data_IF_034134941224
#
_entry.id   IF_034134941224
#
_cell.length_a   1.000
_cell.length_b   1.000
_cell.length_c   1.000
_cell.angle_alpha   90.00
_cell.angle_beta   90.00
_cell.angle_gamma   90.00
#
_symmetry.space_group_name_H-M   'P 1'
#
loop_
_entity.id
_entity.type
_entity.pdbx_description
1 polymer ?
#
# COMPACT_ATOMS: atom_id res chain seq x y z
N UNK A 1 48.95 14.11 -16.40
CA UNK A 1 47.48 14.92 -16.34
C UNK A 1 46.73 14.23 -16.80
N UNK A 2 45.80 13.34 -16.24
CA UNK A 2 44.84 12.58 -17.17
C UNK A 2 43.70 12.59 -16.00
N UNK A 3 42.44 13.37 -16.43
CA UNK A 3 41.37 12.55 -15.23
C UNK A 3 40.55 11.53 -15.82
N UNK A 4 40.41 10.69 -14.30
CA UNK A 4 39.32 10.00 -15.13
C UNK A 4 38.11 10.58 -14.78
N UNK A 5 36.94 10.56 -15.92
CA UNK A 5 35.31 10.74 -15.60
C UNK A 5 35.03 9.60 -15.53
N UNK A 6 35.19 8.92 -13.77
CA UNK A 6 34.09 8.38 -13.35
C UNK A 6 32.92 8.49 -14.00
N UNK A 7 31.64 7.97 -14.61
CA UNK A 7 30.75 7.62 -15.09
C UNK A 7 29.81 7.17 -14.17
N UNK A 8 29.26 8.24 -13.08
CA UNK A 8 28.54 8.23 -12.45
C UNK A 8 26.93 7.94 -13.26
N UNK A 9 26.65 6.49 -13.64
CA UNK A 9 25.48 5.92 -14.55
C UNK A 9 24.27 5.72 -13.16
N UNK A 10 23.51 6.32 -12.40
CA UNK A 10 22.64 5.67 -11.35
C UNK A 10 21.91 4.43 -11.90
N UNK A 11 22.54 3.31 -11.05
CA UNK A 11 22.31 1.62 -11.49
C UNK A 11 20.60 2.33 -11.56
N UNK A 12 20.13 1.89 -12.77
CA UNK A 12 19.31 2.04 -12.74
C UNK A 12 17.68 1.25 -12.61
N UNK A 13 17.81 1.20 -11.34
CA UNK A 13 17.15 -0.21 -10.63
C UNK A 13 16.31 0.33 -10.03
N UNK A 14 14.77 0.92 -10.20
CA UNK A 14 13.61 1.83 -9.28
C UNK A 14 13.74 0.81 -8.03
N UNK A 15 13.28 1.51 -7.03
CA UNK A 15 13.59 0.98 -5.30
C UNK A 15 11.94 0.95 -4.95
N UNK A 16 11.36 -0.34 -4.53
CA UNK A 16 9.86 -0.51 -4.59
C UNK A 16 10.24 -1.05 -3.24
N UNK A 17 9.27 -0.63 -2.25
CA UNK A 17 9.36 -0.66 -0.62
C UNK A 17 7.51 -1.42 -1.16
N UNK A 18 7.62 -2.37 -0.11
CA UNK A 18 6.03 -3.64 0.12
C UNK A 18 5.72 -3.32 1.41
N UNK A 19 4.56 -3.42 1.15
CA UNK A 19 3.69 -2.96 2.28
C UNK A 19 2.61 -4.40 2.56
N UNK A 20 2.04 -4.89 3.78
CA UNK A 20 1.07 -5.95 3.28
C UNK A 20 -0.03 -4.88 4.24
N UNK A 21 -1.12 -5.23 3.39
CA UNK A 21 -2.70 -4.44 3.87
C UNK A 21 -3.41 -5.06 3.93
N UNK A 22 -3.96 -5.80 5.32
CA UNK A 22 -4.87 -6.58 5.58
C UNK A 22 -5.86 -6.22 5.78
N UNK A 23 -7.10 -6.24 5.64
CA UNK A 23 -8.73 -5.60 5.64
C UNK A 23 -8.63 -6.27 6.56
N UNK A 24 -9.74 -5.63 7.77
CA UNK A 24 -9.84 -6.42 8.76
C UNK A 24 -11.49 -6.43 9.22
N UNK A 25 -11.73 -7.25 9.16
CA UNK A 25 -13.72 -7.32 10.08
C UNK A 25 -13.90 -6.06 10.24
N UNK A 26 -14.54 -5.44 9.38
CA UNK A 26 -15.79 -4.23 10.25
C UNK A 26 -16.88 -4.48 10.38
N UNK A 27 -17.64 -4.08 11.69
CA UNK A 27 -18.92 -4.28 12.02
C UNK A 27 -20.01 -3.68 10.44
N UNK A 28 -20.86 -4.40 10.79
CA UNK A 28 -22.13 -4.28 9.52
C UNK A 28 -22.52 -2.91 8.66
N UNK A 29 -22.88 -2.04 10.04
CA UNK A 29 -22.96 -0.76 9.62
C UNK A 29 -21.77 0.11 9.24
N UNK A 30 -20.45 -0.16 9.53
CA UNK A 30 -19.45 0.98 9.24
C UNK A 30 -19.11 1.14 7.16
N UNK A 31 -18.95 2.71 6.95
CA UNK A 31 -19.02 2.76 5.67
C UNK A 31 -17.76 2.76 5.32
N UNK A 32 -16.52 2.25 6.39
CA UNK A 32 -15.23 2.49 6.13
C UNK A 32 -14.41 1.43 6.43
N UNK A 33 -13.52 0.82 5.50
CA UNK A 33 -12.89 -0.55 6.00
C UNK A 33 -11.82 -0.33 6.20
N UNK A 34 -11.59 -0.73 7.28
CA UNK A 34 -10.65 -0.96 8.88
C UNK A 34 -9.42 -1.59 7.88
N UNK A 35 -8.02 -1.19 8.05
CA UNK A 35 -7.17 -2.07 7.80
C UNK A 35 -6.39 -2.20 8.43
N UNK A 36 -5.09 -3.05 8.79
CA UNK A 36 -3.52 -2.82 9.12
C UNK A 36 -2.46 -2.98 8.15
N UNK A 37 -2.14 -2.46 8.32
CA UNK A 37 -0.42 -2.13 7.85
C UNK A 37 0.57 -2.77 8.10
N UNK A 38 1.48 -3.55 7.18
CA UNK A 38 2.85 -4.53 7.34
C UNK A 38 3.72 -3.99 7.14
N UNK A 39 5.08 -4.09 7.65
CA UNK A 39 6.67 -3.94 6.85
C UNK A 39 6.52 -5.59 7.23
N UNK A 40 6.84 -6.44 6.07
CA UNK A 40 7.16 -7.56 6.11
C UNK A 40 8.40 -7.52 5.82
N UNK A 41 9.83 -7.76 6.57
CA UNK A 41 11.35 -8.26 6.29
C UNK A 41 11.49 -9.55 6.87
N UNK A 42 11.87 -10.62 6.12
CA UNK A 42 12.65 -11.45 6.45
C UNK A 42 11.65 -12.49 7.82
N UNK A 43 10.40 -12.44 7.18
CA UNK A 43 9.42 -12.96 7.93
C UNK A 43 8.64 -12.42 8.79
N UNK A 44 9.28 -11.28 8.98
CA UNK A 44 8.98 -10.53 10.51
C UNK A 44 7.27 -9.45 10.18
N UNK A 45 6.97 -9.03 10.49
CA UNK A 45 5.36 -8.64 10.17
C UNK A 45 5.36 -7.13 11.27
N UNK A 46 5.91 -5.97 10.52
CA UNK A 46 6.34 -5.02 11.85
C UNK A 46 5.22 -4.21 11.58
N UNK A 47 4.44 -3.80 12.69
CA UNK A 47 3.19 -2.78 12.15
C UNK A 47 3.52 -1.38 11.75
N UNK A 48 2.82 -0.70 10.85
CA UNK A 48 3.11 0.44 10.82
C UNK A 48 1.59 1.50 10.40
N UNK A 49 1.90 2.25 11.10
CA UNK A 49 0.56 3.33 10.85
C UNK A 49 0.89 4.00 9.63
N UNK A 50 -0.37 4.06 9.41
CA UNK A 50 -1.26 4.27 7.82
C UNK A 50 -0.05 5.83 7.52
N UNK A 51 -0.51 6.75 7.98
CA UNK A 51 0.36 8.13 8.00
C UNK A 51 1.89 7.94 8.02
N UNK A 52 2.60 6.63 8.26
CA UNK A 52 3.70 6.42 7.99
C UNK A 52 4.38 5.42 7.00
N UNK A 53 4.07 5.20 5.83
CA UNK A 53 3.87 4.72 4.86
C UNK A 53 4.79 5.04 4.13
N UNK A 54 6.08 4.92 3.41
CA UNK A 54 7.38 5.05 3.00
C UNK A 54 8.16 6.15 3.59
N UNK A 55 7.81 6.39 4.69
CA UNK A 55 8.49 7.89 5.36
C UNK A 55 9.89 7.42 5.76
N UNK A 56 10.06 6.59 5.53
CA UNK A 56 11.98 5.84 6.35
C UNK A 56 12.52 5.00 5.53
N UNK A 57 12.06 4.98 3.90
CA UNK A 57 12.79 4.27 2.90
C UNK A 57 12.85 5.18 1.59
N UNK A 58 13.83 5.40 1.45
CA UNK A 58 13.93 6.76 0.22
C UNK A 58 13.53 5.65 -0.85
N UNK A 59 12.41 5.44 -1.70
CA UNK A 59 11.52 4.74 -2.29
C UNK A 59 10.91 5.53 -3.62
N UNK A 60 10.98 4.78 -4.80
CA UNK A 60 10.74 5.14 -5.99
C UNK A 60 8.93 5.41 -6.28
N UNK A 61 8.78 3.62 -5.89
CA UNK A 61 7.14 3.37 -5.25
C UNK A 61 7.21 2.84 -4.02
N UNK A 62 5.50 2.55 -3.98
CA UNK A 62 5.25 1.96 -2.93
C UNK A 62 3.95 0.65 -3.25
N UNK A 63 4.27 -0.32 -2.83
CA UNK A 63 2.78 -1.73 -3.24
C UNK A 63 2.86 -1.77 -2.01
N UNK A 64 1.36 -1.68 -2.11
CA UNK A 64 0.34 -2.10 -1.29
C UNK A 64 -0.53 -3.08 -1.49
N UNK A 65 -0.12 -4.91 -0.95
CA UNK A 65 -0.23 -5.74 -1.27
C UNK A 65 -1.29 -6.43 -0.12
N UNK A 66 -2.36 -7.03 -0.93
CA UNK A 66 -3.37 -7.90 0.09
C UNK A 66 -3.14 -8.92 0.14
N UNK A 67 -2.16 -9.46 1.46
CA UNK A 67 -1.74 -10.90 2.08
C UNK A 67 -3.18 -11.83 1.66
N UNK A 68 -2.78 -13.41 1.19
CA UNK A 68 -3.90 -14.03 1.50
C UNK A 68 -3.74 -14.15 3.07
N UNK A 69 -5.13 -14.85 3.54
CA UNK A 69 -5.41 -15.22 4.95
C UNK A 69 -4.43 -15.90 5.60
N UNK A 70 -4.38 -16.87 4.75
CA UNK A 70 -3.47 -18.03 5.26
C UNK A 70 -1.96 -17.98 5.55
N UNK A 71 -1.57 -16.64 4.75
CA UNK A 71 0.13 -15.95 4.99
C UNK A 71 -0.01 -14.81 6.12
N UNK A 72 -1.11 -14.66 6.48
CA UNK A 72 -0.77 -13.38 8.20
C UNK A 72 -0.94 -14.75 9.36
N UNK A 73 0.12 -14.02 9.90
CA UNK A 73 0.40 -14.92 11.19
C UNK A 73 -0.73 -14.95 12.03
N UNK A 74 -0.81 -15.68 13.34
CA UNK A 74 -1.36 -15.83 14.35
C UNK A 74 -0.70 -14.71 15.50
N UNK A 75 -2.18 -13.97 15.72
CA UNK A 75 -1.44 -13.29 16.75
C UNK A 75 -1.43 -11.69 16.15
N UNK A 76 -0.86 -11.74 14.98
CA UNK A 76 -0.57 -10.74 14.23
C UNK A 76 -1.70 -9.28 14.23
N UNK A 77 -2.83 -9.97 14.36
CA UNK A 77 -3.65 -8.59 14.25
C UNK A 77 -4.36 -8.18 15.43
N UNK A 78 -3.83 -8.92 16.53
CA UNK A 78 -4.19 -8.19 17.90
C UNK A 78 -5.63 -8.87 18.31
N UNK A 79 -6.64 -7.99 18.45
CA UNK A 79 -8.26 -8.22 17.98
C UNK A 79 -8.59 -8.20 17.04
N UNK A 80 -7.88 -7.75 16.15
CA UNK A 80 -8.55 -7.53 14.91
C UNK A 80 -8.37 -8.75 13.83
N UNK A 81 -9.65 -9.35 13.06
CA UNK A 81 -10.07 -10.46 12.50
C UNK A 81 -9.62 -10.19 11.13
N UNK A 82 -8.90 -10.69 10.01
CA UNK A 82 -8.54 -10.74 8.46
C UNK A 82 -10.38 -10.67 7.77
N UNK A 83 -10.73 -9.76 7.06
CA UNK A 83 -11.66 -10.02 6.13
C UNK A 83 -12.18 -10.91 5.14
N UNK A 84 -12.79 -12.01 5.19
CA UNK A 84 -12.70 -12.87 3.74
C UNK A 84 -13.22 -12.29 3.02
N UNK A 85 -14.27 -11.28 3.19
CA UNK A 85 -15.34 -10.55 2.22
C UNK A 85 -14.54 -9.59 0.95
N UNK A 86 -13.57 -9.03 2.09
CA UNK A 86 -13.25 -7.49 1.52
C UNK A 86 -11.72 -8.05 0.14
N UNK A 87 -11.93 -7.78 -1.05
CA UNK A 87 -10.60 -7.87 -1.59
C UNK A 87 -10.32 -6.32 -2.48
N UNK A 88 -8.85 -5.97 -2.15
CA UNK A 88 -8.08 -5.02 -2.53
C UNK A 88 -8.83 -4.90 -3.91
N UNK A 89 -9.24 -3.47 -4.66
CA UNK A 89 -9.75 -3.00 -6.17
C UNK A 89 -9.17 -2.37 -6.92
N UNK A 90 -8.77 -0.69 -5.75
CA UNK A 90 -8.00 -0.21 -6.58
C UNK A 90 -7.09 0.56 -5.44
N UNK A 91 -6.46 1.87 -5.51
CA UNK A 91 -6.18 2.80 -5.18
C UNK A 91 -6.85 4.16 -5.62
N UNK A 92 -6.98 5.48 -5.04
CA UNK A 92 -7.43 6.80 -5.44
C UNK A 92 -6.15 7.25 -4.31
N UNK A 93 -5.41 8.08 -4.90
CA UNK A 93 -4.43 8.89 -4.45
C UNK A 93 -4.25 10.61 -4.73
N UNK A 94 -4.29 11.59 -4.09
CA UNK A 94 -3.87 12.58 -4.29
C UNK A 94 -2.87 13.60 -3.60
N UNK A 95 -2.06 13.97 -4.63
CA UNK A 95 -0.73 14.87 -3.98
C UNK A 95 -0.98 15.64 -2.93
N UNK A 96 -0.82 15.73 -1.31
CA UNK A 96 -0.85 17.00 -0.56
C UNK A 96 -0.27 18.34 -0.62
N UNK A 97 1.36 17.77 -0.90
CA UNK A 97 2.22 19.00 -0.95
C UNK A 97 3.02 18.27 -2.21
N UNK A 98 3.24 19.97 -3.02
CA UNK A 98 4.08 20.12 -3.85
C UNK A 98 2.88 19.89 -5.31
N UNK A 99 3.79 20.66 -6.40
CA UNK A 99 2.64 20.75 -7.69
C UNK A 99 3.32 19.24 -8.70
N UNK A 100 3.71 18.38 -7.94
CA UNK A 100 4.42 17.21 -8.82
C UNK A 100 2.55 16.67 -9.51
N UNK A 101 2.68 16.46 -10.98
CA UNK A 101 1.60 16.04 -10.99
C UNK A 101 2.01 14.16 -11.43
N UNK A 102 1.16 13.77 -10.13
CA UNK A 102 1.22 12.25 -10.16
C UNK A 102 0.43 11.74 -11.01
N UNK A 103 -0.22 10.30 -11.20
CA UNK A 103 -1.31 9.70 -11.61
C UNK A 103 -2.27 9.57 -10.48
N UNK A 104 -3.52 9.78 -10.09
CA UNK A 104 -4.63 9.79 -9.21
C UNK A 104 -5.41 8.76 -8.83
N UNK A 105 -5.17 7.48 -9.86
CA UNK A 105 -5.93 6.18 -9.76
C UNK A 105 -5.27 5.21 -10.23
N UNK A 106 -4.92 4.15 -9.32
CA UNK A 106 -4.33 2.59 -9.65
C UNK A 106 -5.28 1.90 -9.40
N UNK A 107 -5.74 1.43 -10.36
CA UNK A 107 -6.21 -0.54 -10.35
C UNK A 107 -5.68 -1.30 -9.44
N UNK A 108 -5.85 -2.25 -9.04
CA UNK A 108 -5.32 -3.76 -8.04
C UNK A 108 -4.70 -4.29 -9.70
N UNK A 109 -3.55 -5.08 -9.35
CA UNK A 109 -3.11 -5.87 -10.38
C UNK A 109 -2.94 -7.67 -9.31
N UNK A 110 -3.14 -8.62 -10.34
CA UNK A 110 -3.12 -10.02 -9.40
C UNK A 110 -1.82 -10.15 -9.58
N UNK A 111 -0.56 -10.54 -8.68
CA UNK A 111 0.73 -11.46 -9.40
C UNK A 111 0.42 -12.32 -7.84
N UNK A 112 0.89 -13.96 -8.01
CA UNK A 112 0.75 -14.91 -7.32
C UNK A 112 -0.45 -15.16 -6.75
N UNK A 113 -1.89 -14.55 -7.04
CA UNK A 113 -3.08 -14.31 -6.62
C UNK A 113 -3.20 -13.59 -5.36
N UNK A 114 -2.52 -12.42 -5.29
CA UNK A 114 -2.39 -11.46 -3.96
C UNK A 114 -3.00 -9.95 -4.84
N UNK A 115 -3.93 -9.55 -4.64
CA UNK A 115 -3.91 -7.99 -5.42
C UNK A 115 -3.15 -7.06 -4.40
N UNK A 116 -2.45 -6.48 -5.82
CA UNK A 116 -1.47 -5.02 -5.08
C UNK A 116 -1.90 -4.29 -6.38
N UNK A 117 -1.91 -2.79 -5.58
CA UNK A 117 -1.29 -1.82 -5.83
C UNK A 117 0.03 -0.49 -5.70
N UNK A 118 0.35 -0.15 -7.09
CA UNK A 118 2.30 0.36 -6.75
C UNK A 118 2.03 1.70 -7.50
N UNK A 119 2.17 2.32 -6.57
CA UNK A 119 1.93 4.07 -6.86
C UNK A 119 3.57 4.62 -6.73
N UNK A 120 4.12 5.57 -7.96
CA UNK A 120 5.27 6.34 -7.56
C UNK A 120 5.53 7.19 -6.39
N UNK A 121 5.84 7.35 -6.02
CA UNK A 121 6.51 8.26 -4.78
C UNK A 121 7.87 9.18 -4.98
N UNK A 122 6.89 10.83 -5.30
CA UNK A 122 8.05 11.63 -5.74
C UNK A 122 9.02 12.39 -4.44
N UNK A 123 10.50 12.33 -4.66
CA UNK A 123 10.87 13.13 -2.88
C UNK A 123 9.97 14.59 -2.58
N UNK A 124 10.04 14.74 -1.51
CA UNK A 124 9.48 16.12 -0.92
C UNK A 124 7.77 15.95 -1.11
N UNK A 125 7.57 14.83 -1.68
CA UNK A 125 5.59 14.93 -1.72
C UNK A 125 5.37 13.69 -0.39
N UNK A 126 3.81 14.51 -0.36
CA UNK A 126 2.77 13.80 0.41
C UNK A 126 2.04 13.18 -0.19
N UNK A 127 1.30 12.17 -0.05
CA UNK A 127 0.60 11.60 -0.91
C UNK A 127 -0.95 11.08 0.17
N UNK A 128 -1.96 11.66 0.23
CA UNK A 128 -3.60 11.08 0.62
C UNK A 128 -3.82 9.86 -0.39
N UNK A 129 -4.32 8.70 0.27
CA UNK A 129 -4.13 7.73 -0.43
C UNK A 129 -5.71 6.85 -0.06
N UNK A 130 -6.43 6.99 -0.71
CA UNK A 130 -8.05 6.07 -0.03
C UNK A 130 -7.39 4.50 -0.91
N UNK A 131 -7.94 3.64 -0.67
CA UNK A 131 -8.20 2.22 -0.67
C UNK A 131 -9.47 2.28 -1.21
N UNK A 132 -9.68 1.12 -1.94
CA UNK A 132 -11.12 0.46 -2.50
C UNK A 132 -10.69 -0.69 -2.23
N UNK A 133 -12.10 -1.42 -1.58
CA UNK A 133 -11.95 -2.24 -1.74
C UNK A 133 -13.32 -3.02 -2.35
N UNK A 134 -13.81 -4.25 -2.67
CA UNK A 134 -15.03 -4.83 -3.42
C UNK A 134 -15.04 -5.45 -2.14
N UNK A 135 -15.98 -5.66 -1.67
CA UNK A 135 -17.02 -6.56 -0.88
C UNK A 135 -17.81 -7.44 -1.46
N UNK A 136 -17.75 -8.88 -1.52
CA UNK A 136 -18.33 -10.10 -1.75
C UNK A 136 -19.13 -10.55 -0.64
N UNK A 137 -20.11 -11.29 -1.07
CA UNK A 137 -20.55 -12.59 -0.16
C UNK A 137 -20.71 -13.38 -1.25
N UNK A 138 -20.08 -14.81 -1.15
CA UNK A 138 -19.60 -15.81 -2.06
C UNK A 138 -19.63 -15.17 -3.26
N UNK A 139 -20.37 -15.60 -4.53
CA UNK A 139 -20.01 -14.76 -6.19
C UNK A 139 -20.55 -13.49 -6.42
N UNK A 140 -21.19 -12.85 -5.02
CA UNK A 140 -22.20 -11.57 -5.12
C UNK A 140 -21.11 -10.75 -4.83
N UNK A 141 -20.92 -9.45 -5.79
CA UNK A 141 -20.34 -8.22 -5.67
C UNK A 141 -21.36 -7.61 -4.56
N UNK A 142 -21.46 -7.15 -3.67
CA UNK A 142 -22.05 -5.93 -2.11
C UNK A 142 -21.96 -4.70 -2.74
N UNK A 143 -20.67 -4.15 -3.10
CA UNK A 143 -20.09 -3.05 -3.49
C UNK A 143 -18.30 -2.57 -3.52
N UNK A 144 -18.24 -1.20 -3.65
CA UNK A 144 -17.30 -0.68 -3.39
C UNK A 144 -16.75 -0.08 -1.57
N UNK A 145 -16.05 -0.63 -1.10
CA UNK A 145 -16.01 0.24 0.16
C UNK A 145 -14.79 0.83 0.64
N UNK A 146 -14.51 1.86 0.62
CA UNK A 146 -13.13 2.97 0.88
C UNK A 146 -12.49 2.82 2.21
N UNK A 147 -11.49 2.80 2.60
CA UNK A 147 -10.67 3.51 3.37
C UNK A 147 -10.62 4.56 3.82
N UNK A 148 -10.54 5.16 5.30
CA UNK A 148 -10.11 6.18 5.59
C UNK A 148 -8.76 6.70 5.69
N UNK A 149 -8.03 6.79 4.39
CA UNK A 149 -6.63 6.79 3.98
C UNK A 149 -5.66 6.57 4.66
N UNK A 150 -4.55 5.69 4.58
CA UNK A 150 -3.00 6.07 4.82
C UNK A 150 -2.66 7.33 3.57
N UNK A 151 -1.32 7.57 4.50
CA UNK A 151 -0.30 8.85 3.87
C UNK A 151 0.52 8.14 3.30
N UNK A 152 1.15 8.69 1.96
CA UNK A 152 2.47 7.94 1.86
C UNK A 152 3.56 9.08 1.12
N UNK A 153 4.94 9.10 2.07
CA UNK A 153 5.69 10.24 1.93
C UNK A 153 6.83 10.11 1.59
N UNK A 154 7.00 10.44 0.68
CA UNK A 154 8.71 10.33 -0.01
C UNK A 154 9.27 11.46 0.49
N UNK A 155 9.50 10.97 1.27
CA UNK A 155 10.63 11.43 2.75
C UNK A 155 12.26 11.09 1.54
N UNK A 156 12.74 12.43 0.94
CA UNK A 156 14.40 12.31 0.87
C UNK A 156 15.00 14.08 1.00
#
# INVERSE_FOLDING_TARGET
MTHPQHSDTPDGSFRTITYSVVPLVTPDDAVMQRCAYFHVQAQKWQPVAPQDLASAYGSDFVCLEQPRARDVPDGVLGEGRYDHEATLFAAVAKTLSSSKGLPNTFLASELGGRPRVVMPVAPGSTRGVILLFVRHRGDQVLGLVPTRDPEIKGTL
#
